data_IF_286601887120
#
_entry.id   IF_286601887120
#
_cell.length_a   1.000
_cell.length_b   1.000
_cell.length_c   1.000
_cell.angle_alpha   90.00
_cell.angle_beta   90.00
_cell.angle_gamma   90.00
#
_symmetry.space_group_name_H-M   'P 1'
#
loop_
_entity.id
_entity.type
_entity.pdbx_description
1 polymer ?
#
# COMPACT_ATOMS: atom_id res chain seq x y z
N UNK A 1 -24.89 4.88 8.28
CA UNK A 1 -24.75 4.52 9.55
C UNK A 1 -23.48 4.66 10.01
N UNK A 2 -22.99 4.66 11.14
CA UNK A 2 -21.15 4.21 11.25
C UNK A 2 -20.95 2.94 11.62
N UNK A 3 -20.06 2.18 11.05
CA UNK A 3 -19.59 1.05 11.43
C UNK A 3 -17.79 1.13 11.67
N UNK A 4 -17.57 0.24 12.46
CA UNK A 4 -16.25 -0.25 12.91
C UNK A 4 -15.86 -1.43 12.74
N UNK A 5 -14.56 -1.34 11.35
CA UNK A 5 -13.71 -2.78 11.15
C UNK A 5 -12.59 -2.42 12.26
N UNK A 6 -12.51 -3.91 13.02
CA UNK A 6 -11.32 -3.88 13.72
C UNK A 6 -10.74 -5.26 13.69
N UNK A 7 -9.76 -5.25 13.51
CA UNK A 7 -9.10 -6.80 13.59
C UNK A 7 -7.54 -6.97 14.29
N UNK A 8 -7.07 -8.26 14.20
CA UNK A 8 -5.68 -8.28 14.67
C UNK A 8 -5.22 -9.81 13.64
N UNK A 9 -3.58 -9.50 14.08
CA UNK A 9 -2.96 -9.74 12.89
C UNK A 9 -1.84 -11.03 13.73
N UNK A 10 -1.87 -12.15 14.11
CA UNK A 10 -0.41 -12.94 14.85
C UNK A 10 0.36 -13.48 13.93
N UNK A 11 1.11 -13.54 13.50
CA UNK A 11 2.47 -14.20 13.07
C UNK A 11 3.53 -15.15 13.76
N UNK A 12 2.86 -16.68 13.02
CA UNK A 12 3.86 -17.80 13.79
C UNK A 12 4.36 -18.53 12.22
N UNK A 13 5.93 -18.39 12.11
CA UNK A 13 6.46 -19.00 11.22
C UNK A 13 5.88 -18.43 10.19
N UNK A 14 5.78 -19.25 8.92
CA UNK A 14 5.08 -19.18 7.58
C UNK A 14 3.75 -19.10 7.92
N UNK A 15 3.13 -19.01 8.86
CA UNK A 15 1.43 -18.86 8.74
C UNK A 15 1.12 -17.38 9.26
N UNK A 16 -0.15 -16.85 9.28
CA UNK A 16 -0.55 -15.46 10.01
C UNK A 16 -2.15 -15.84 10.30
N UNK A 17 -2.50 -15.46 11.39
CA UNK A 17 -3.83 -15.78 12.30
C UNK A 17 -4.15 -14.35 11.94
N UNK A 18 -5.23 -13.78 11.24
CA UNK A 18 -5.90 -12.83 10.89
C UNK A 18 -7.52 -12.87 11.84
N UNK A 19 -7.80 -11.87 12.61
CA UNK A 19 -9.20 -12.07 13.36
C UNK A 19 -9.23 -10.09 12.98
N UNK A 20 -11.17 -10.51 12.27
CA UNK A 20 -11.88 -9.72 11.63
C UNK A 20 -12.78 -9.36 12.48
N UNK A 21 -13.68 -8.51 12.66
CA UNK A 21 -14.94 -7.87 12.89
C UNK A 21 -15.45 -6.54 12.07
N UNK A 22 -16.42 -7.24 12.14
CA UNK A 22 -17.56 -5.37 12.12
C UNK A 22 -18.69 -5.24 12.66
N UNK A 23 -18.17 -3.85 13.22
CA UNK A 23 -19.44 -3.60 14.61
C UNK A 23 -20.18 -2.64 14.03
N UNK A 24 -21.12 -2.74 14.63
CA UNK A 24 -22.55 -1.61 14.34
C UNK A 24 -22.17 -0.45 15.05
N UNK A 25 -21.86 0.81 15.40
CA UNK A 25 -21.06 1.77 16.43
C UNK A 25 -22.09 2.11 17.02
N UNK A 26 -23.51 2.67 16.89
CA UNK A 26 -24.64 2.68 17.52
C UNK A 26 -24.86 1.84 18.50
N UNK A 27 -24.46 0.62 18.33
CA UNK A 27 -25.33 -0.66 19.14
C UNK A 27 -24.35 -1.43 19.72
N UNK A 28 -22.68 -1.39 19.77
CA UNK A 28 -22.11 -1.94 19.48
C UNK A 28 -22.12 -4.16 19.34
N UNK A 29 -23.20 -3.82 18.31
CA UNK A 29 -23.31 -5.27 17.64
C UNK A 29 -22.53 -5.97 16.85
N UNK A 30 -21.91 -6.76 16.63
CA UNK A 30 -20.87 -7.64 15.87
C UNK A 30 -22.27 -7.78 14.39
N UNK A 31 -21.65 -7.33 13.48
CA UNK A 31 -22.32 -8.03 12.05
C UNK A 31 -21.65 -8.65 11.40
N UNK A 32 -20.44 -8.86 11.26
CA UNK A 32 -19.62 -10.12 10.98
C UNK A 32 -18.28 -10.26 11.76
N UNK A 33 -18.28 -11.39 12.22
CA UNK A 33 -16.51 -11.90 13.21
C UNK A 33 -16.01 -12.92 12.42
N UNK A 34 -14.74 -12.89 11.55
CA UNK A 34 -14.35 -14.25 11.41
C UNK A 34 -13.06 -13.87 11.50
N UNK A 35 -12.26 -15.66 11.95
CA UNK A 35 -11.20 -15.88 12.32
C UNK A 35 -10.36 -16.20 10.54
N UNK A 36 -9.00 -16.00 10.23
CA UNK A 36 -8.29 -16.49 8.94
C UNK A 36 -7.22 -17.06 9.79
N UNK A 37 -6.94 -18.46 8.98
CA UNK A 37 -5.51 -18.95 9.83
C UNK A 37 -5.05 -19.42 8.20
N UNK A 38 -3.65 -18.71 7.63
CA UNK A 38 -3.37 -19.34 6.23
C UNK A 38 -1.75 -18.86 6.57
N UNK A 39 -1.38 -19.62 5.05
CA UNK A 39 0.24 -19.15 4.74
C UNK A 39 0.82 -17.69 4.29
N UNK A 40 1.64 -16.95 4.43
CA UNK A 40 1.97 -15.97 4.63
C UNK A 40 2.10 -15.67 2.73
N UNK A 41 2.46 -16.48 1.88
CA UNK A 41 1.98 -16.78 0.65
C UNK A 41 0.57 -16.64 0.15
N UNK A 42 -0.77 -16.90 0.77
CA UNK A 42 -1.84 -17.01 0.63
C UNK A 42 -2.56 -15.45 1.21
N UNK A 43 -1.85 -14.35 1.35
CA UNK A 43 -2.11 -13.26 2.02
C UNK A 43 -3.18 -12.54 1.04
N UNK A 44 -2.61 -12.18 -0.07
CA UNK A 44 -3.56 -11.17 -0.74
C UNK A 44 -4.83 -12.58 -1.13
N UNK A 45 -4.91 -13.47 -1.22
CA UNK A 45 -6.48 -14.16 -1.34
C UNK A 45 -6.94 -14.07 0.56
N UNK A 46 -6.78 -13.96 1.62
CA UNK A 46 -6.86 -13.29 2.44
C UNK A 46 -7.43 -12.34 2.80
N UNK A 47 -6.76 -10.90 2.14
CA UNK A 47 -7.10 -9.29 1.80
C UNK A 47 -8.21 -9.17 0.96
N UNK A 48 -8.70 -10.30 0.17
CA UNK A 48 -9.79 -10.17 -1.31
C UNK A 48 -10.96 -10.85 -0.19
N UNK A 49 -10.61 -11.96 0.76
CA UNK A 49 -11.60 -12.77 1.06
C UNK A 49 -12.74 -11.73 2.43
N UNK A 50 -11.56 -10.87 2.76
CA UNK A 50 -12.08 -9.83 3.91
C UNK A 50 -12.55 -8.68 3.47
N UNK A 51 -12.01 -8.43 2.30
CA UNK A 51 -12.57 -6.78 1.78
C UNK A 51 -14.11 -7.60 0.60
N UNK A 52 -14.37 -8.39 0.35
CA UNK A 52 -15.55 -9.42 -0.16
C UNK A 52 -16.62 -9.19 0.91
N UNK A 53 -16.35 -10.01 1.92
CA UNK A 53 -17.21 -10.40 3.38
C UNK A 53 -17.39 -9.27 3.44
N UNK A 54 -16.74 -8.08 3.82
CA UNK A 54 -17.19 -6.47 4.32
C UNK A 54 -17.86 -6.13 3.31
N UNK A 55 -18.07 -6.17 1.70
CA UNK A 55 -18.64 -5.65 1.05
C UNK A 55 -19.75 -6.07 1.05
N UNK A 56 -20.23 -7.32 1.24
CA UNK A 56 -21.68 -7.97 1.27
C UNK A 56 -22.39 -7.98 2.22
N UNK A 57 -21.20 -7.81 3.34
CA UNK A 57 -22.26 -7.31 4.59
C UNK A 57 -22.63 -6.27 5.00
N UNK A 58 -21.91 -5.26 4.38
CA UNK A 58 -22.37 -3.87 3.64
C UNK A 58 -23.77 -3.59 3.29
N UNK A 59 -24.14 -4.32 2.58
CA UNK A 59 -24.36 -4.87 0.73
C UNK A 59 -24.10 -3.98 0.29
N UNK A 60 -23.08 -3.34 -0.48
CA UNK A 60 -21.85 -2.01 -0.57
C UNK A 60 -22.57 -2.66 -2.78
N UNK A 61 -22.99 -1.59 -2.85
CA UNK A 61 -23.16 -1.60 -4.68
C UNK A 61 -21.69 -1.51 -5.09
N UNK A 62 -20.56 -2.45 -5.41
CA UNK A 62 -19.18 -2.15 -5.69
C UNK A 62 -19.45 -2.09 -7.43
N UNK A 63 -18.78 -1.15 -8.27
CA UNK A 63 -18.39 -0.98 -8.95
C UNK A 63 -17.97 -1.82 -9.99
N UNK A 64 -17.67 -2.09 -10.96
CA UNK A 64 -16.68 -3.02 -11.75
C UNK A 64 -15.52 -2.80 -11.92
N UNK A 65 -14.59 -1.26 -11.23
CA UNK A 65 -13.35 -1.13 -10.90
C UNK A 65 -12.96 -1.54 -9.50
N UNK A 66 -14.06 -1.48 -8.38
CA UNK A 66 -14.12 -1.82 -7.28
C UNK A 66 -13.59 -3.32 -6.98
N UNK A 67 -14.70 -4.17 -8.13
CA UNK A 67 -14.44 -5.92 -7.93
C UNK A 67 -13.15 -6.06 -8.25
N UNK A 68 -12.91 -5.79 -9.15
CA UNK A 68 -11.29 -5.90 -9.94
C UNK A 68 -10.16 -5.63 -9.07
N UNK A 69 -10.29 -4.36 -8.25
CA UNK A 69 -9.03 -3.88 -7.32
C UNK A 69 -9.58 -5.14 -5.91
N UNK A 70 -10.70 -5.19 -5.34
CA UNK A 70 -10.70 -6.41 -4.14
C UNK A 70 -10.18 -8.12 -4.68
N UNK A 71 -10.15 -8.45 -5.86
CA UNK A 71 -9.55 -9.50 -6.55
C UNK A 71 -8.55 -8.92 -7.19
N UNK A 72 -7.25 -7.96 -6.85
CA UNK A 72 -6.25 -8.07 -8.01
C UNK A 72 -5.04 -8.31 -6.73
N UNK A 73 -4.17 -8.91 -7.46
CA UNK A 73 -2.99 -9.15 -7.06
C UNK A 73 -1.90 -8.18 -7.15
N UNK A 74 -1.25 -7.84 -6.48
CA UNK A 74 -0.02 -6.37 -7.27
C UNK A 74 1.35 -6.76 -7.53
N UNK A 75 1.44 -8.14 -6.83
CA UNK A 75 2.66 -9.22 -6.76
C UNK A 75 2.13 -10.72 -6.61
N UNK A 76 3.14 -11.27 -6.91
CA UNK A 76 3.30 -12.86 -6.70
C UNK A 76 4.55 -13.06 -5.52
N UNK A 77 4.68 -12.17 -5.67
CA UNK A 77 5.74 -12.18 -4.31
C UNK A 77 5.71 -11.62 -2.80
N UNK A 78 5.00 -12.54 -2.43
CA UNK A 78 4.34 -12.30 -0.66
C UNK A 78 5.79 -11.22 0.40
N UNK A 79 6.75 -11.63 -0.36
CA UNK A 79 7.84 -10.87 0.50
C UNK A 79 8.29 -9.76 0.14
N UNK A 80 8.23 -9.62 -1.03
CA UNK A 80 7.85 -8.07 -1.73
C UNK A 80 7.08 -7.45 -1.08
N UNK A 81 5.64 -7.82 -0.87
CA UNK A 81 4.24 -7.18 -0.51
C UNK A 81 4.97 -7.02 1.25
N UNK A 82 5.22 -7.81 1.81
CA UNK A 82 6.26 -7.55 3.09
C UNK A 82 6.90 -6.64 3.47
N UNK A 83 8.16 -6.42 2.28
CA UNK A 83 8.96 -5.07 2.61
C UNK A 83 8.32 -3.96 1.67
N UNK A 84 7.06 -3.85 1.18
CA UNK A 84 6.18 -3.12 0.54
C UNK A 84 5.89 -2.15 1.94
N UNK A 85 4.65 -3.03 2.85
CA UNK A 85 4.07 -2.92 4.09
C UNK A 85 5.11 -2.11 5.27
N UNK A 86 6.34 -2.90 5.07
CA UNK A 86 7.59 -1.64 5.80
C UNK A 86 8.06 -0.64 5.86
N UNK A 87 8.08 -0.80 4.33
CA UNK A 87 8.10 0.72 3.40
C UNK A 87 7.16 1.61 4.18
N UNK A 88 5.44 1.32 3.53
CA UNK A 88 4.94 1.82 4.39
C UNK A 88 4.56 2.73 6.07
N UNK A 89 4.90 1.70 6.49
CA UNK A 89 5.06 1.69 8.11
C UNK A 89 6.05 3.34 8.30
N UNK A 90 7.46 3.06 7.56
CA UNK A 90 8.09 4.07 8.09
C UNK A 90 7.96 5.26 7.47
N UNK A 91 7.08 5.55 6.04
CA UNK A 91 6.44 6.20 5.46
C UNK A 91 5.70 6.95 6.17
N UNK A 92 4.95 6.49 6.90
CA UNK A 92 3.75 6.99 7.62
C UNK A 92 4.10 7.93 9.17
N UNK A 93 5.13 7.33 9.43
CA UNK A 93 5.78 8.02 10.57
C UNK A 93 6.15 9.45 10.34
N UNK A 94 6.58 9.93 9.08
CA UNK A 94 6.59 11.15 8.61
C UNK A 94 7.70 12.09 9.72
N UNK A 95 9.26 12.14 9.48
CA UNK A 95 10.05 13.05 10.01
C UNK A 95 10.28 12.32 11.61
N UNK A 96 9.81 11.42 11.79
CA UNK A 96 10.44 10.59 12.82
C UNK A 96 11.72 9.50 12.42
N UNK A 97 12.10 9.67 13.49
CA UNK A 97 13.94 8.78 13.10
C UNK A 97 13.61 7.58 12.80
N UNK A 98 14.28 7.29 11.51
CA UNK A 98 13.87 6.03 11.02
C UNK A 98 13.04 6.37 9.30
N UNK A 99 12.96 7.15 9.63
CA UNK A 99 11.80 7.77 8.36
C UNK A 99 12.30 6.92 6.82
N UNK A 100 13.73 7.02 6.81
CA UNK A 100 14.87 7.20 5.60
C UNK A 100 14.65 5.76 5.28
N UNK A 101 14.63 5.11 6.42
CA UNK A 101 14.55 3.49 5.88
C UNK A 101 13.08 3.44 4.54
N UNK A 102 12.17 4.16 4.73
CA UNK A 102 10.81 3.58 4.00
C UNK A 102 11.12 3.45 2.86
N UNK A 103 12.64 4.15 1.79
CA UNK A 103 13.20 4.01 0.62
C UNK A 103 13.79 3.09 0.63
N UNK A 104 14.70 2.28 1.36
CA UNK A 104 15.40 1.03 1.82
C UNK A 104 14.88 0.18 1.23
N UNK A 105 13.49 0.03 2.30
CA UNK A 105 12.37 -1.20 1.94
C UNK A 105 11.57 -0.94 1.44
N UNK A 106 11.35 0.10 0.24
CA UNK A 106 10.28 -0.12 -0.88
C UNK A 106 11.53 -0.78 -2.16
N UNK A 107 13.22 -0.91 -2.15
CA UNK A 107 13.69 -0.62 -2.60
C UNK A 107 13.61 -2.47 -2.92
N UNK A 108 13.88 -2.46 -1.42
CA UNK A 108 14.13 -4.67 -1.37
C UNK A 108 13.32 -5.02 -1.69
N UNK A 109 11.44 -4.38 -1.84
CA UNK A 109 10.23 -4.74 -2.73
C UNK A 109 10.36 -4.93 -3.93
N UNK A 110 11.37 -4.05 -4.88
CA UNK A 110 11.35 -3.67 -6.09
C UNK A 110 12.54 -4.99 -6.15
N UNK A 111 13.84 -5.15 -5.80
CA UNK A 111 14.83 -5.45 -5.70
C UNK A 111 13.46 -7.38 -6.19
N UNK A 112 13.45 -8.06 -5.02
CA UNK A 112 12.14 -8.98 -5.38
C UNK A 112 11.66 -9.12 -6.21
N UNK A 113 10.77 -8.23 -6.48
CA UNK A 113 9.77 -7.85 -7.62
C UNK A 113 9.83 -6.98 -8.13
N UNK A 114 10.54 -6.27 -9.83
CA UNK A 114 10.69 -5.06 -10.36
C UNK A 114 9.32 -5.05 -10.71
N UNK A 115 8.10 -5.87 -11.08
CA UNK A 115 7.15 -5.29 -11.70
C UNK A 115 6.10 -5.01 -10.46
N UNK A 116 6.72 -4.86 -9.39
CA UNK A 116 5.89 -4.56 -8.22
C UNK A 116 5.42 -2.71 -8.24
N UNK A 117 4.32 -2.35 -9.07
CA UNK A 117 3.79 -1.17 -9.11
C UNK A 117 3.63 -0.35 -8.04
N UNK A 118 3.26 -0.48 -7.20
CA UNK A 118 3.26 -0.15 -5.65
C UNK A 118 4.84 0.31 -5.03
N UNK A 119 5.74 -0.59 -5.11
CA UNK A 119 6.97 -0.79 -4.76
C UNK A 119 7.76 0.51 -5.31
N UNK A 120 7.46 0.88 -6.76
CA UNK A 120 8.05 1.58 -7.89
C UNK A 120 7.37 3.03 -7.26
N UNK A 121 6.03 3.19 -6.59
CA UNK A 121 5.45 4.20 -6.61
C UNK A 121 5.55 4.94 -4.87
N UNK A 122 6.02 3.84 -4.14
CA UNK A 122 6.69 4.26 -2.98
C UNK A 122 7.98 4.77 -2.89
N UNK A 123 8.86 4.26 -4.13
CA UNK A 123 9.99 5.12 -4.05
C UNK A 123 10.07 6.36 -4.33
N UNK A 124 9.02 6.69 -5.43
CA UNK A 124 8.47 7.73 -6.05
C UNK A 124 8.12 8.83 -5.17
N UNK A 125 7.22 8.63 -4.27
CA UNK A 125 6.47 9.34 -3.34
C UNK A 125 7.73 9.94 -2.38
N UNK A 126 8.62 8.93 -1.87
CA UNK A 126 9.85 9.12 -0.99
C UNK A 126 10.72 10.50 -1.72
N UNK A 127 10.78 9.79 -2.69
CA UNK A 127 12.11 10.73 -3.81
C UNK A 127 11.63 11.88 -3.68
N UNK A 128 10.39 12.17 -4.57
CA UNK A 128 9.29 13.89 -4.20
C UNK A 128 9.80 14.18 -2.99
N UNK A 129 9.00 13.92 -1.80
CA UNK A 129 9.01 14.53 -0.38
C UNK A 129 10.09 15.17 0.06
N UNK A 130 11.13 14.19 -0.24
CA UNK A 130 12.80 14.33 0.23
C UNK A 130 13.11 15.08 -0.79
N UNK A 131 13.36 15.27 -2.07
CA UNK A 131 13.63 16.71 -2.91
C UNK A 131 12.50 18.25 -2.56
N UNK A 132 11.21 17.65 -2.39
CA UNK A 132 10.57 19.12 -1.90
C UNK A 132 11.01 19.71 -0.52
N UNK A 133 11.24 19.09 0.59
CA UNK A 133 11.97 19.29 1.34
C UNK A 133 12.87 19.59 2.12
N UNK A 134 14.13 19.30 0.99
CA UNK A 134 15.60 19.49 1.19
C UNK A 134 15.99 18.59 2.06
N UNK A 135 15.67 17.06 2.22
CA UNK A 135 16.03 16.24 3.38
C UNK A 135 17.45 15.59 2.82
N UNK A 136 17.44 15.73 1.14
CA UNK A 136 18.22 15.10 0.84
C UNK A 136 18.43 16.03 -0.86
N UNK A 137 19.67 16.10 -1.56
CA UNK A 137 19.85 16.55 -2.75
C UNK A 137 18.67 17.08 -4.07
N UNK A 138 18.24 17.88 -4.15
CA UNK A 138 17.00 17.86 -5.31
C UNK A 138 16.97 17.88 -6.38
N UNK A 139 18.27 17.34 -6.92
CA UNK A 139 19.25 17.55 -8.07
C UNK A 139 19.47 16.24 -8.60
N UNK A 140 19.37 15.64 -7.63
CA UNK A 140 19.25 13.57 -7.53
C UNK A 140 18.48 12.96 -7.16
N UNK A 141 17.26 13.93 -6.64
CA UNK A 141 15.70 12.92 -6.19
C UNK A 141 14.90 13.28 -6.97
N UNK A 142 14.98 14.12 -7.24
CA UNK A 142 13.79 14.56 -8.96
C UNK A 142 13.65 13.68 -9.91
N UNK A 143 14.77 13.35 -10.65
CA UNK A 143 15.24 12.42 -11.90
C UNK A 143 14.74 10.98 -11.12
N UNK A 144 14.91 10.44 -9.78
CA UNK A 144 14.98 9.30 -9.42
C UNK A 144 13.32 9.31 -8.86
N UNK A 145 13.09 10.40 -8.64
CA UNK A 145 11.09 10.38 -8.74
C UNK A 145 10.45 10.37 -9.58
N UNK A 146 10.76 10.64 -10.30
CA UNK A 146 9.92 10.95 -12.17
C UNK A 146 10.53 9.18 -12.48
N UNK A 147 11.89 8.93 -12.51
CA UNK A 147 11.94 7.31 -12.66
C UNK A 147 10.76 6.42 -12.24
N UNK A 148 11.33 5.87 -11.40
CA UNK A 148 10.37 5.52 -10.41
C UNK A 148 8.88 5.80 -10.77
N UNK A 149 8.29 6.92 -10.69
CA UNK A 149 7.03 7.39 -10.93
C UNK A 149 6.61 6.39 -12.33
N UNK A 150 7.20 7.16 -13.55
CA UNK A 150 7.13 6.76 -14.66
C UNK A 150 6.76 4.95 -14.95
N UNK A 151 7.91 4.49 -14.22
CA UNK A 151 8.30 3.31 -14.11
C UNK A 151 7.04 2.24 -13.78
N UNK A 152 6.27 2.94 -12.68
CA UNK A 152 5.27 2.55 -11.72
C UNK A 152 3.57 2.57 -12.50
N UNK A 153 3.60 3.47 -13.19
CA UNK A 153 3.18 3.77 -14.26
C UNK A 153 2.89 3.15 -15.55
N UNK A 154 3.99 2.51 -15.60
CA UNK A 154 3.87 1.59 -16.90
C UNK A 154 3.69 0.10 -16.77
N UNK A 155 3.78 -0.02 -15.54
CA UNK A 155 2.87 -1.22 -14.68
C UNK A 155 1.85 -1.52 -14.63
N UNK A 156 0.82 -0.02 -14.12
CA UNK A 156 -0.70 0.21 -13.58
C UNK A 156 -0.46 1.46 -13.95
N UNK A 157 -1.42 1.64 -14.99
CA UNK A 157 -2.00 3.21 -15.00
C UNK A 157 -2.91 3.40 -14.45
N UNK A 158 -3.51 2.56 -13.50
CA UNK A 158 -4.53 2.72 -12.93
C UNK A 158 -3.96 3.18 -11.07
N UNK A 159 -2.77 3.37 -10.91
CA UNK A 159 -2.50 3.64 -9.71
C UNK A 159 -2.08 5.20 -9.69
N UNK A 160 -3.32 5.63 -9.06
CA UNK A 160 -3.40 7.13 -8.75
C UNK A 160 -2.12 7.38 -8.00
N UNK A 161 -1.36 6.94 -6.92
CA UNK A 161 -0.91 7.00 -6.47
C UNK A 161 0.73 7.39 -7.20
N UNK A 162 0.72 6.88 -8.44
CA UNK A 162 2.21 6.94 -9.20
C UNK A 162 2.24 8.49 -9.68
N UNK A 163 0.79 9.24 -9.43
CA UNK A 163 0.97 10.12 -10.22
C UNK A 163 1.07 11.33 -9.60
N UNK A 164 1.21 11.17 -8.21
CA UNK A 164 1.49 12.47 -7.19
C UNK A 164 2.60 13.17 -6.95
N UNK A 165 3.99 12.00 -7.43
CA UNK A 165 5.05 12.72 -7.84
C UNK A 165 5.46 13.42 -9.06
N UNK A 166 4.37 13.41 -10.14
CA UNK A 166 4.61 13.88 -11.24
C UNK A 166 4.15 15.05 -11.63
N UNK A 167 2.99 15.03 -9.98
CA UNK A 167 2.47 16.76 -10.16
C UNK A 167 3.42 17.59 -8.93
N UNK A 168 4.42 16.34 -7.92
CA UNK A 168 5.51 17.80 -7.50
C UNK A 168 6.35 18.01 -8.53
N UNK A 169 6.39 17.13 -9.05
CA UNK A 169 8.28 17.59 -10.13
C UNK A 169 7.52 18.39 -11.10
N UNK A 170 6.26 18.76 -11.41
CA UNK A 170 5.89 19.81 -12.28
C UNK A 170 5.92 21.02 -11.12
N UNK A 171 5.40 21.05 -9.88
CA UNK A 171 5.19 21.91 -9.48
C UNK A 171 6.65 23.14 -9.05
N UNK A 172 7.08 21.69 -8.55
CA UNK A 172 8.31 22.20 -8.05
C UNK A 172 9.77 22.47 -8.46
N UNK A 173 9.69 21.68 -9.64
CA UNK A 173 11.00 21.38 -10.42
C UNK A 173 11.48 21.80 -11.62
N UNK A 174 10.44 21.78 -12.42
CA UNK A 174 10.06 22.27 -14.12
C UNK A 174 9.21 23.78 -13.72
N UNK A 175 9.54 24.18 -12.63
CA UNK A 175 8.79 25.66 -12.22
C UNK A 175 9.64 26.67 -12.64
N UNK A 176 9.64 27.62 -14.31
CA UNK A 176 10.34 28.54 -14.29
C UNK A 176 10.00 29.84 -13.41
#
# INVERSE_FOLDING_TARGET
MAHILEGTIQKAGDHAGVHVQLIKAKTDSHLWAEKFDRKLTDIFAVETEIAAKIADTLQAKLTGAEQRAISSRPTENSEAHQWYLKGLYYWNKFFAPGFERSADYFQQAVDLDPNYAPAHAGLAVYYAFAAATGLMSPVEDWPKSEAAANRAIALDEALAKAYNPLAAIKLYWYRD
#
